data_IF_727386907224
#
_entry.id   IF_727386907224
#
_cell.length_a   1.000
_cell.length_b   1.000
_cell.length_c   1.000
_cell.angle_alpha   90.00
_cell.angle_beta   90.00
_cell.angle_gamma   90.00
#
_symmetry.space_group_name_H-M   'P 1'
#
loop_
_entity.id
_entity.type
_entity.pdbx_description
1 polymer ?
#
# COMPACT_ATOMS: atom_id res chain seq x y z
N UNK A 1 33.58 5.85 -23.77
CA UNK A 1 32.91 5.32 -22.62
C UNK A 1 31.73 5.63 -21.76
N UNK A 2 30.62 5.52 -22.04
CA UNK A 2 29.03 6.12 -21.18
C UNK A 2 29.07 5.53 -20.08
N UNK A 3 29.05 6.14 -19.13
CA UNK A 3 28.83 5.82 -17.63
C UNK A 3 27.49 6.61 -17.31
N UNK A 4 26.79 5.16 -17.96
CA UNK A 4 24.83 5.17 -17.68
C UNK A 4 25.26 4.98 -16.13
N UNK A 5 24.65 6.27 -15.25
CA UNK A 5 24.19 6.31 -13.82
C UNK A 5 23.20 5.41 -13.97
N UNK A 6 23.33 4.57 -13.81
CA UNK A 6 21.80 4.16 -13.01
C UNK A 6 21.55 4.67 -12.05
N UNK A 7 20.84 5.79 -12.15
CA UNK A 7 19.78 6.17 -11.08
C UNK A 7 19.10 4.83 -10.14
N UNK A 8 19.76 4.09 -9.77
CA UNK A 8 18.28 2.96 -8.86
C UNK A 8 17.79 4.26 -8.32
N UNK A 9 16.29 4.08 -8.75
CA UNK A 9 14.46 4.79 -8.18
C UNK A 9 14.62 3.93 -7.30
N UNK A 10 14.96 4.27 -5.99
CA UNK A 10 14.55 3.76 -4.93
C UNK A 10 13.10 4.79 -5.13
N UNK A 11 11.90 3.73 -5.09
CA UNK A 11 10.76 4.27 -4.88
C UNK A 11 10.80 4.28 -3.61
N UNK A 12 11.14 5.81 -2.96
CA UNK A 12 10.80 5.55 -1.31
C UNK A 12 9.09 5.76 -1.07
N UNK A 13 8.93 4.82 -0.92
CA UNK A 13 7.42 4.05 -0.71
C UNK A 13 6.94 4.66 1.14
N UNK A 14 6.48 5.92 0.77
CA UNK A 14 6.36 6.54 1.77
C UNK A 14 4.52 6.75 1.90
N UNK A 15 4.20 6.85 3.46
CA UNK A 15 2.93 6.60 3.39
C UNK A 15 2.15 8.31 3.55
N UNK A 16 1.45 8.39 2.61
CA UNK A 16 0.69 9.63 1.97
C UNK A 16 0.03 10.43 2.88
N UNK A 17 -0.46 10.07 4.26
CA UNK A 17 -0.80 10.24 5.38
C UNK A 17 0.25 10.82 6.69
N UNK A 18 1.09 10.54 6.87
CA UNK A 18 1.93 10.32 7.76
C UNK A 18 3.64 10.75 7.11
N UNK A 19 3.50 10.74 6.06
CA UNK A 19 5.33 10.99 5.73
C UNK A 19 5.97 9.97 5.84
N UNK A 20 5.85 8.92 6.96
CA UNK A 20 6.65 7.79 7.38
C UNK A 20 6.45 6.66 5.89
N UNK A 21 8.04 5.85 6.38
CA UNK A 21 8.33 4.85 5.72
C UNK A 21 7.50 3.78 5.75
N UNK A 22 6.94 2.90 4.63
CA UNK A 22 5.88 1.98 4.66
C UNK A 22 6.94 0.49 5.03
N UNK A 23 7.17 -0.17 5.78
CA UNK A 23 7.79 -1.42 5.95
C UNK A 23 7.04 -2.40 5.44
N UNK A 24 7.83 -3.22 5.12
CA UNK A 24 7.32 -5.11 4.38
C UNK A 24 6.63 -5.57 5.51
N UNK A 25 5.18 -5.85 4.39
CA UNK A 25 4.61 -6.53 5.22
C UNK A 25 4.62 -8.38 5.63
N UNK A 26 5.38 -8.54 6.65
CA UNK A 26 6.32 -9.88 6.66
C UNK A 26 5.02 -10.72 6.59
N UNK A 27 3.85 -10.33 6.23
CA UNK A 27 2.47 -11.68 6.81
C UNK A 27 1.85 -11.60 4.85
N UNK A 28 2.31 -10.98 3.96
CA UNK A 28 1.83 -10.40 3.14
C UNK A 28 2.84 -10.37 1.79
N UNK A 29 3.38 -11.20 0.45
CA UNK A 29 3.80 -10.93 -0.30
C UNK A 29 3.64 -9.55 -1.50
N UNK A 30 4.24 -8.50 -1.43
CA UNK A 30 4.36 -7.29 -2.04
C UNK A 30 2.94 -6.55 -1.52
N UNK A 31 3.03 -6.84 -0.41
CA UNK A 31 2.32 -5.50 0.53
C UNK A 31 3.86 -4.89 1.46
N UNK A 32 3.08 -3.80 1.02
CA UNK A 32 3.62 -2.38 2.60
C UNK A 32 2.86 -1.86 3.48
N UNK A 33 3.25 -1.79 5.05
CA UNK A 33 2.33 -1.97 5.41
C UNK A 33 2.55 -0.42 6.72
N UNK A 34 2.24 0.85 7.03
CA UNK A 34 2.53 1.67 7.66
C UNK A 34 1.47 1.34 8.81
N UNK A 35 1.99 1.11 10.19
CA UNK A 35 1.43 1.18 11.62
C UNK A 35 1.14 2.42 12.28
N UNK A 36 0.71 3.20 12.25
CA UNK A 36 0.88 5.16 12.86
C UNK A 36 -0.48 4.88 13.84
N UNK A 37 -0.47 5.50 15.28
CA UNK A 37 -1.46 5.64 15.56
C UNK A 37 -2.57 6.88 14.96
N UNK A 38 -1.60 7.95 14.27
CA UNK A 38 -2.79 8.58 13.23
C UNK A 38 -3.71 8.49 12.45
N UNK A 39 -3.44 7.26 11.61
CA UNK A 39 -4.21 6.92 10.62
C UNK A 39 -4.37 5.23 11.01
N UNK A 40 -3.82 4.81 11.95
CA UNK A 40 -4.26 2.82 11.97
C UNK A 40 -3.14 2.44 10.90
N UNK A 41 -3.62 1.20 10.72
CA UNK A 41 -3.23 0.27 9.99
C UNK A 41 -3.77 0.13 8.62
N UNK A 42 -2.30 1.11 7.86
CA UNK A 42 -2.75 1.47 6.25
C UNK A 42 -1.50 0.34 5.35
N UNK A 43 -2.55 -0.54 4.31
CA UNK A 43 -1.62 -1.21 3.97
C UNK A 43 -1.41 -0.87 2.36
N UNK A 44 -0.33 -1.18 1.79
CA UNK A 44 -0.45 -0.62 0.62
C UNK A 44 0.17 -1.88 -0.68
N UNK A 45 -0.38 -2.39 -1.69
CA UNK A 45 -0.53 -3.27 -2.37
C UNK A 45 0.83 -2.81 -3.53
N UNK A 46 2.11 -3.21 -3.57
CA UNK A 46 3.18 -2.97 -4.61
C UNK A 46 3.14 -3.57 -5.83
N UNK A 47 1.96 -4.48 -5.96
CA UNK A 47 1.91 -5.17 -7.54
C UNK A 47 0.97 -4.06 -8.47
N UNK A 48 -0.45 -3.49 -7.28
CA UNK A 48 -1.11 -2.27 -8.63
C UNK A 48 -1.01 -1.12 -7.83
N UNK A 49 -0.21 -0.58 -6.64
CA UNK A 49 -0.47 0.57 -6.30
C UNK A 49 -1.78 0.82 -5.77
N UNK A 50 -2.29 0.25 -5.20
CA UNK A 50 -3.66 0.10 -3.85
C UNK A 50 -3.38 0.14 -2.89
N UNK A 51 -4.05 1.28 -1.69
CA UNK A 51 -4.17 1.07 -0.84
C UNK A 51 -5.36 0.52 -0.30
N UNK A 52 -4.92 -0.32 1.05
CA UNK A 52 -6.32 -1.01 1.88
C UNK A 52 -6.09 -0.29 3.30
N UNK A 53 -7.03 0.11 3.76
CA UNK A 53 -7.19 0.15 5.27
C UNK A 53 -8.63 -0.23 5.08
N UNK A 54 -8.98 -0.49 6.74
CA UNK A 54 -10.49 -0.17 7.63
C UNK A 54 -10.56 1.02 8.05
N UNK A 55 -10.35 2.27 7.90
CA UNK A 55 -10.41 3.60 8.33
C UNK A 55 -10.86 4.48 7.15
N UNK A 56 -12.12 4.51 7.08
CA UNK A 56 -12.78 5.08 6.35
C UNK A 56 -12.82 6.41 5.88
N UNK A 57 -12.02 7.22 7.24
CA UNK A 57 -11.65 8.67 7.08
C UNK A 57 -10.44 8.71 6.48
N UNK A 58 -9.28 7.71 6.41
CA UNK A 58 -8.46 7.73 5.82
C UNK A 58 -8.41 7.15 4.06
N UNK A 59 -9.12 6.21 3.91
CA UNK A 59 -9.74 6.13 2.49
C UNK A 59 -10.18 7.18 1.94
N UNK A 60 -11.03 8.20 2.46
CA UNK A 60 -11.60 9.40 2.03
C UNK A 60 -9.86 10.44 2.06
N UNK A 61 -9.71 10.46 2.39
CA UNK A 61 -8.32 11.88 2.02
C UNK A 61 -7.12 10.89 1.13
N UNK A 62 -7.07 9.49 1.44
CA UNK A 62 -6.52 8.47 -0.07
C UNK A 62 -6.97 9.24 -1.31
N UNK A 63 -8.39 9.15 -1.42
CA UNK A 63 -9.15 9.00 -2.35
C UNK A 63 -9.42 10.67 -2.70
N UNK A 64 -8.86 11.57 -1.88
CA UNK A 64 -9.16 13.07 -2.13
C UNK A 64 -7.38 13.52 -2.92
N UNK A 65 -6.30 12.62 -2.46
CA UNK A 65 -5.76 12.81 -3.09
C UNK A 65 -5.34 12.12 -4.54
N UNK A 66 -5.75 11.26 -4.92
CA UNK A 66 -6.05 10.63 -6.26
C UNK A 66 -5.60 9.26 -5.94
N UNK A 67 -5.29 8.73 -4.82
CA UNK A 67 -5.06 7.77 -4.44
C UNK A 67 -6.19 6.30 -4.61
N UNK A 68 -5.64 5.24 -5.36
CA UNK A 68 -6.50 4.29 -5.87
C UNK A 68 -6.80 3.66 -4.25
N UNK A 69 -7.71 3.14 -3.12
CA UNK A 69 -7.54 2.98 -1.40
C UNK A 69 -9.41 2.05 -1.79
N UNK A 70 -9.20 0.51 -1.03
CA UNK A 70 -10.61 0.00 -0.72
C UNK A 70 -10.66 -0.69 0.71
N UNK A 71 -11.78 0.08 1.22
CA UNK A 71 -12.24 0.27 2.98
C UNK A 71 -12.26 -1.05 3.07
N UNK A 72 -11.57 -1.86 2.78
CA UNK A 72 -12.03 -3.32 3.09
C UNK A 72 -10.58 -3.96 3.30
N UNK A 73 -10.75 -5.02 4.51
CA UNK A 73 -9.43 -6.06 5.28
C UNK A 73 -8.81 -7.09 3.84
N UNK A 74 -7.76 -6.33 3.56
CA UNK A 74 -7.04 -7.35 3.09
C UNK A 74 -6.91 -8.66 2.81
N UNK A 75 -7.40 -9.57 4.02
CA UNK A 75 -7.57 -10.97 4.33
C UNK A 75 -9.35 -11.10 3.43
N UNK A 76 -10.03 -10.30 3.77
CA UNK A 76 -11.37 -10.70 3.00
C UNK A 76 -11.11 -10.20 1.75
N UNK A 77 -10.36 -9.29 0.85
CA UNK A 77 -10.07 -8.84 -0.33
C UNK A 77 -9.42 -10.28 -1.09
N UNK A 78 -8.16 -10.30 -0.33
CA UNK A 78 -7.86 -11.48 -1.02
C UNK A 78 -8.25 -13.02 -0.87
N UNK A 79 -8.90 -13.12 0.36
CA UNK A 79 -9.46 -14.49 0.28
C UNK A 79 -10.21 -14.98 -0.43
N UNK A 80 -10.87 -14.16 -0.75
CA UNK A 80 -12.02 -14.16 -1.80
C UNK A 80 -11.61 -14.37 -3.22
N UNK A 81 -10.39 -13.86 -3.62
CA UNK A 81 -9.42 -13.76 -5.01
C UNK A 81 -9.35 -15.14 -5.14
N UNK A 82 -8.80 -16.21 -3.91
CA UNK A 82 -8.51 -17.63 -4.42
C UNK A 82 -9.59 -18.72 -4.35
N UNK A 83 -10.94 -18.05 -4.70
CA UNK A 83 -12.55 -18.85 -5.13
C UNK A 83 -12.47 -18.69 -6.57
N UNK A 84 -11.88 -18.28 -7.54
CA UNK A 84 -12.19 -18.28 -9.01
C UNK A 84 -11.21 -18.55 -10.38
N UNK A 85 -10.19 -19.98 -9.31
CA UNK A 85 -9.29 -20.28 -10.60
C UNK A 85 -9.64 -21.84 -10.73
N UNK A 86 -10.71 -22.08 -11.76
CA UNK A 86 -11.05 -23.37 -12.01
C UNK A 86 -9.86 -23.82 -12.99
#
# INVERSE_FOLDING_TARGET
MISQKVSLVWVEFKCPLCGKDLDDDKTMANFMVCNDESHGLLRFFTGDGCYFTTNEKVAEELAKKGRRVHTVDPKEFFGNQTMNIE
#
